data_IF_387302562092
#
_entry.id   IF_387302562092
#
_cell.length_a   1.000
_cell.length_b   1.000
_cell.length_c   1.000
_cell.angle_alpha   90.00
_cell.angle_beta   90.00
_cell.angle_gamma   90.00
#
_symmetry.space_group_name_H-M   'P 1'
#
loop_
_entity.id
_entity.type
_entity.pdbx_description
1 polymer ?
#
# COMPACT_ATOMS: atom_id res chain seq x y z
N UNK A 1 -0.41 20.29 -39.57
CA UNK A 1 0.43 20.48 -38.27
C UNK A 1 -0.46 18.84 -37.09
N UNK A 2 0.30 18.47 -37.03
CA UNK A 2 -0.12 17.09 -35.93
C UNK A 2 0.41 17.86 -34.45
N UNK A 3 -0.79 18.28 -33.51
CA UNK A 3 -0.80 18.35 -32.54
C UNK A 3 0.12 17.03 -31.54
N UNK A 4 1.21 16.84 -31.38
CA UNK A 4 1.32 15.90 -30.66
C UNK A 4 0.98 16.10 -29.05
N UNK A 5 -0.23 15.45 -28.84
CA UNK A 5 -1.05 15.25 -27.79
C UNK A 5 0.40 14.91 -26.62
N UNK A 6 0.39 15.36 -25.38
CA UNK A 6 1.00 14.74 -24.47
C UNK A 6 0.86 13.60 -24.21
N UNK A 7 1.71 12.79 -24.95
CA UNK A 7 2.26 11.44 -24.05
C UNK A 7 2.77 11.46 -22.97
N UNK A 8 3.24 12.47 -22.58
CA UNK A 8 4.24 12.76 -21.29
C UNK A 8 3.53 13.77 -19.93
N UNK A 9 2.43 13.00 -20.20
CA UNK A 9 1.37 13.71 -18.96
C UNK A 9 1.15 12.54 -18.66
N UNK A 10 1.08 10.90 -19.23
CA UNK A 10 0.60 9.97 -18.35
C UNK A 10 1.72 9.41 -17.60
N UNK A 11 2.80 9.46 -17.96
CA UNK A 11 4.19 9.35 -17.20
C UNK A 11 4.59 9.61 -16.10
N UNK A 12 4.11 10.73 -15.39
CA UNK A 12 4.21 11.66 -14.04
C UNK A 12 3.62 11.25 -12.85
N UNK A 13 2.66 9.50 -13.56
CA UNK A 13 1.32 9.61 -12.12
C UNK A 13 1.40 8.06 -12.43
N UNK A 14 2.67 7.02 -12.32
CA UNK A 14 2.44 5.56 -12.03
C UNK A 14 2.58 5.05 -10.70
N UNK A 15 2.32 6.36 -9.79
CA UNK A 15 2.21 6.03 -8.26
C UNK A 15 0.66 4.96 -8.32
N UNK A 16 0.96 3.82 -7.80
CA UNK A 16 0.32 2.71 -7.96
C UNK A 16 -0.58 2.99 -6.60
N UNK A 17 -2.57 3.29 -6.43
CA UNK A 17 -3.11 3.25 -5.54
C UNK A 17 -3.22 1.91 -4.84
N UNK A 18 -3.74 2.24 -3.50
CA UNK A 18 -4.68 0.96 -2.86
C UNK A 18 -5.89 0.89 -4.00
N UNK A 19 -6.21 -0.50 -4.14
CA UNK A 19 -7.86 -0.36 -4.05
C UNK A 19 -8.88 -0.07 -3.27
N UNK A 20 -9.90 0.08 -3.81
CA UNK A 20 -11.49 0.53 -3.00
C UNK A 20 -11.45 0.03 -1.50
N UNK A 21 -11.29 -1.58 -2.04
CA UNK A 21 -11.67 -2.46 -0.84
C UNK A 21 -10.76 -2.37 0.44
N UNK A 22 -9.00 -1.63 0.10
CA UNK A 22 -8.19 -1.74 1.07
C UNK A 22 -8.35 -0.49 1.35
N UNK A 23 -8.26 0.70 0.73
CA UNK A 23 -9.05 1.75 1.41
C UNK A 23 -10.14 1.79 2.58
N UNK A 24 -11.03 1.28 2.47
CA UNK A 24 -12.22 0.95 3.38
C UNK A 24 -11.37 0.42 4.81
N UNK A 25 -10.52 -0.84 4.56
CA UNK A 25 -9.76 -1.34 5.35
C UNK A 25 -8.50 -0.54 6.70
N UNK A 26 -8.16 0.30 5.71
CA UNK A 26 -7.21 1.42 6.05
C UNK A 26 -7.84 2.37 6.56
N UNK A 27 -9.68 3.27 6.50
CA UNK A 27 -10.11 3.99 7.34
C UNK A 27 -10.58 3.77 8.55
N UNK A 28 -10.73 1.58 8.47
CA UNK A 28 -11.68 1.05 9.90
C UNK A 28 -10.47 0.93 10.62
N UNK A 29 -9.29 0.70 10.29
CA UNK A 29 -8.24 0.87 11.42
C UNK A 29 -7.60 2.13 11.52
N UNK A 30 -8.36 2.76 11.38
CA UNK A 30 -7.44 4.27 11.85
C UNK A 30 -6.69 5.39 11.36
N UNK A 31 -6.43 4.93 9.76
CA UNK A 31 -5.69 5.64 8.76
C UNK A 31 -6.16 6.65 8.79
N UNK A 32 -5.29 7.77 9.53
CA UNK A 32 -5.39 9.21 9.43
C UNK A 32 -4.31 10.26 8.95
N UNK A 33 -3.23 9.88 8.03
CA UNK A 33 -2.61 10.48 7.41
C UNK A 33 -3.57 11.06 6.09
N UNK A 34 -2.36 12.10 5.54
CA UNK A 34 -3.07 13.17 4.70
C UNK A 34 -2.71 12.56 3.18
N UNK A 35 -3.52 12.64 2.33
CA UNK A 35 -3.86 12.11 0.98
C UNK A 35 -4.25 13.16 0.04
N UNK A 36 -3.75 13.13 -1.46
CA UNK A 36 -4.39 13.92 -2.19
C UNK A 36 -5.64 13.23 -3.08
N UNK A 37 -5.87 11.94 -2.82
CA UNK A 37 -6.75 11.28 -3.81
C UNK A 37 -7.56 11.25 -2.07
N UNK A 38 -8.76 10.84 -2.95
CA UNK A 38 -10.16 10.16 -2.16
C UNK A 38 -10.97 9.25 -3.08
N UNK A 39 -11.73 8.13 -2.66
CA UNK A 39 -12.94 7.42 -2.78
C UNK A 39 -14.38 8.68 -2.81
N UNK A 40 -15.04 8.37 -3.08
CA UNK A 40 -16.46 8.36 -3.13
C UNK A 40 -16.76 7.27 -2.35
N UNK A 41 -17.95 7.36 -1.08
CA UNK A 41 -18.10 6.15 -0.29
C UNK A 41 -19.61 6.51 -0.23
N UNK A 42 -20.17 7.25 -1.06
CA UNK A 42 -21.62 7.35 -1.33
C UNK A 42 -22.51 7.55 -2.73
N UNK A 43 -21.39 8.11 -3.39
CA UNK A 43 -21.65 8.63 -4.83
C UNK A 43 -21.26 7.21 -5.84
N UNK A 44 -20.33 7.59 -6.87
CA UNK A 44 -20.02 5.98 -7.97
C UNK A 44 -18.90 5.47 -6.86
N UNK A 45 -19.11 4.18 -6.76
CA UNK A 45 -18.54 3.63 -5.76
C UNK A 45 -17.19 3.33 -6.66
N UNK A 46 -15.77 3.15 -6.42
CA UNK A 46 -14.49 3.33 -6.79
C UNK A 46 -13.97 4.33 -7.83
N UNK A 47 -14.81 5.30 -7.77
CA UNK A 47 -14.53 6.70 -8.46
C UNK A 47 -13.39 7.53 -7.50
N UNK A 48 -12.01 8.24 -7.94
CA UNK A 48 -11.01 8.24 -6.75
C UNK A 48 -11.08 10.02 -7.48
N UNK A 49 -10.89 10.62 -6.72
CA UNK A 49 -11.37 11.91 -6.42
C UNK A 49 -10.11 13.18 -6.62
N UNK A 50 -9.30 13.93 -7.04
CA UNK A 50 -7.91 14.28 -6.78
C UNK A 50 -7.99 16.08 -6.42
N UNK A 51 -9.67 16.33 -6.19
CA UNK A 51 -9.03 18.03 -6.38
C UNK A 51 -9.72 18.15 -4.90
N UNK A 52 -9.85 17.36 -3.73
CA UNK A 52 -9.82 17.67 -2.30
C UNK A 52 -8.98 18.53 -1.91
N UNK A 53 -7.72 18.53 -2.22
CA UNK A 53 -6.68 19.02 -1.44
C UNK A 53 -5.85 18.00 -0.32
N UNK A 54 -4.88 18.40 0.18
CA UNK A 54 -3.88 17.53 0.86
C UNK A 54 -3.97 17.14 2.06
N UNK A 55 -5.36 16.45 2.66
CA UNK A 55 -5.50 16.23 4.14
C UNK A 55 -5.84 14.67 4.36
N UNK A 56 -5.83 14.68 5.33
CA UNK A 56 -6.87 13.41 6.37
C UNK A 56 -8.41 13.60 5.56
N UNK A 57 -8.80 12.73 4.45
CA UNK A 57 -10.39 12.56 3.91
C UNK A 57 -10.77 11.64 4.90
N UNK A 58 -10.36 10.82 5.83
CA UNK A 58 -10.90 9.39 6.12
C UNK A 58 -11.91 10.58 7.51
N UNK A 59 -11.19 11.56 7.84
CA UNK A 59 -12.51 12.73 9.05
C UNK A 59 -13.68 12.46 7.96
N UNK A 60 -13.85 12.59 6.87
CA UNK A 60 -15.15 12.59 6.32
C UNK A 60 -16.27 11.75 6.69
N UNK A 61 -17.24 11.41 6.50
CA UNK A 61 -18.01 9.73 6.49
C UNK A 61 -18.21 9.64 4.66
N UNK A 62 -18.56 10.45 3.90
CA UNK A 62 -18.72 10.82 2.48
C UNK A 62 -17.14 10.67 1.55
N UNK A 63 -16.15 10.03 1.94
CA UNK A 63 -15.04 10.42 1.58
C UNK A 63 -14.24 9.26 2.38
N UNK A 64 -13.55 8.51 1.15
CA UNK A 64 -12.52 7.58 2.01
C UNK A 64 -10.74 7.72 1.18
N UNK A 65 -9.86 7.95 2.07
CA UNK A 65 -8.42 8.70 1.67
C UNK A 65 -8.18 7.31 0.54
N UNK A 66 -7.61 8.04 -0.01
CA UNK A 66 -6.70 6.65 -0.96
C UNK A 66 -5.19 7.37 -1.28
N UNK A 67 -4.23 6.62 -0.13
CA UNK A 67 -3.19 6.40 -0.40
C UNK A 67 -2.59 5.55 -1.32
N UNK A 68 -1.14 5.88 -2.05
CA UNK A 68 -0.62 5.20 -2.76
C UNK A 68 0.17 4.11 -1.89
N UNK A 69 0.41 2.58 -2.64
CA UNK A 69 0.85 1.58 -2.23
C UNK A 69 2.10 1.76 -1.13
N UNK A 70 2.78 2.45 -1.79
CA UNK A 70 3.91 3.42 -0.92
C UNK A 70 3.81 4.25 0.40
N UNK A 71 2.77 4.77 0.68
CA UNK A 71 2.41 5.62 1.48
C UNK A 71 1.94 4.29 2.46
N UNK A 72 0.57 3.47 2.53
CA UNK A 72 0.03 2.87 3.40
C UNK A 72 1.56 1.86 3.71
N UNK A 73 2.22 1.15 2.61
CA UNK A 73 3.21 0.34 3.63
C UNK A 73 3.80 1.26 4.47
N UNK A 74 4.37 2.77 4.32
CA UNK A 74 4.95 3.24 5.00
C UNK A 74 4.18 3.92 6.46
N UNK A 75 3.25 3.50 6.38
CA UNK A 75 2.01 3.89 7.41
C UNK A 75 1.91 2.48 8.32
N UNK A 76 1.74 1.07 7.45
CA UNK A 76 2.38 0.20 8.02
C UNK A 76 3.09 0.20 9.20
N UNK A 77 4.54 0.15 8.39
CA UNK A 77 5.93 0.44 9.47
C UNK A 77 5.99 1.17 10.33
N UNK A 78 5.29 2.46 10.11
CA UNK A 78 5.82 3.61 11.27
C UNK A 78 4.43 3.32 12.32
N UNK A 79 3.66 3.24 12.22
CA UNK A 79 2.42 3.13 13.39
C UNK A 79 1.85 1.99 13.65
N UNK A 80 1.81 1.07 13.26
CA UNK A 80 1.85 -0.27 13.42
C UNK A 80 3.01 -1.75 13.19
N UNK A 81 3.78 -1.21 13.18
CA UNK A 81 5.07 -2.08 13.34
C UNK A 81 5.29 -3.06 12.30
N UNK A 82 4.70 -2.64 11.21
CA UNK A 82 4.86 -4.24 10.28
C UNK A 82 5.74 -3.62 8.99
N UNK A 83 6.59 -4.22 8.95
CA UNK A 83 7.32 -4.01 7.19
C UNK A 83 7.16 -4.99 6.44
N UNK A 84 6.59 -4.46 5.30
CA UNK A 84 6.55 -5.37 3.98
C UNK A 84 7.63 -5.14 3.38
N UNK A 85 8.00 -6.24 2.63
CA UNK A 85 9.25 -6.22 1.81
C UNK A 85 8.88 -7.42 0.43
N UNK A 86 8.70 -6.08 -0.65
CA UNK A 86 8.58 -6.66 -2.01
C UNK A 86 9.78 -7.22 -2.79
N UNK A 87 10.08 -8.19 -3.10
CA UNK A 87 11.36 -8.76 -4.20
C UNK A 87 11.18 -9.74 -5.08
N UNK A 88 11.84 -10.12 -6.19
CA UNK A 88 11.95 -10.91 -7.01
C UNK A 88 12.67 -12.40 -5.97
N UNK A 89 12.03 -13.23 -6.33
CA UNK A 89 11.91 -14.17 -6.22
C UNK A 89 12.90 -15.68 -7.77
N UNK A 90 13.80 -16.10 -7.81
CA UNK A 90 14.41 -16.93 -8.72
C UNK A 90 13.72 -18.19 -8.78
N UNK A 91 12.78 -18.91 -9.33
CA UNK A 91 12.56 -20.87 -9.42
C UNK A 91 13.68 -21.27 -10.73
N UNK A 92 13.38 -22.34 -10.29
CA UNK A 92 13.73 -23.09 -11.73
C UNK A 92 13.78 -22.53 -12.98
N UNK A 93 14.93 -22.79 -14.19
CA UNK A 93 15.02 -22.24 -15.01
C UNK A 93 14.74 -20.86 -15.83
N UNK A 94 15.74 -19.86 -14.25
CA UNK A 94 15.28 -18.32 -14.21
C UNK A 94 14.03 -17.67 -14.21
N UNK A 95 12.75 -18.71 -14.32
CA UNK A 95 11.55 -18.10 -13.97
C UNK A 95 11.48 -17.40 -12.64
N UNK A 96 11.13 -16.37 -12.54
CA UNK A 96 11.38 -15.41 -11.46
C UNK A 96 9.35 -14.82 -11.27
N UNK A 97 8.78 -14.80 -9.76
CA UNK A 97 7.34 -14.39 -9.21
C UNK A 97 8.00 -13.20 -8.38
N UNK A 98 7.16 -12.29 -7.81
CA UNK A 98 7.15 -11.07 -6.87
C UNK A 98 6.89 -11.60 -5.72
N UNK A 99 7.54 -11.71 -4.43
CA UNK A 99 6.63 -12.07 -3.22
C UNK A 99 7.16 -11.32 -2.32
N UNK A 100 6.15 -10.56 -1.56
CA UNK A 100 5.54 -10.08 -0.36
C UNK A 100 6.13 -10.70 0.69
N UNK A 101 6.99 -10.09 1.43
CA UNK A 101 7.28 -10.71 2.83
C UNK A 101 7.00 -9.91 4.26
N UNK A 102 6.24 -10.22 4.83
CA UNK A 102 5.74 -9.23 6.14
C UNK A 102 6.68 -10.02 7.49
N UNK A 103 7.31 -8.62 7.92
CA UNK A 103 7.79 -8.26 9.52
C UNK A 103 7.34 -7.63 10.41
N UNK A 104 7.55 -8.63 11.56
CA UNK A 104 7.26 -7.36 12.90
C UNK A 104 8.08 -6.63 13.22
N UNK A 105 8.33 -5.26 13.15
CA UNK A 105 9.38 -4.60 14.25
C UNK A 105 9.03 -4.51 15.56
N UNK A 106 10.56 -5.06 15.95
CA UNK A 106 10.50 -4.82 17.84
C UNK A 106 10.31 -3.71 18.21
N UNK A 107 9.46 -3.11 19.45
CA UNK A 107 9.81 -2.03 19.86
C UNK A 107 11.02 -1.54 20.56
N UNK A 108 12.02 -2.82 20.72
CA UNK A 108 12.94 -2.72 21.38
C UNK A 108 13.81 -2.40 20.69
N UNK A 109 14.81 -1.78 21.48
CA UNK A 109 15.99 -0.96 20.69
C UNK A 109 17.22 -1.80 21.28
N UNK A 110 18.41 -2.65 20.74
CA UNK A 110 19.35 -3.30 20.69
C UNK A 110 20.28 -1.94 20.99
N UNK A 111 21.53 -2.60 21.74
CA UNK A 111 22.48 -1.52 22.22
C UNK A 111 23.21 -1.21 21.11
N UNK A 112 23.12 -1.39 20.17
CA UNK A 112 23.35 -0.38 18.99
C UNK A 112 22.50 0.63 18.19
N UNK A 113 21.17 0.58 18.92
CA UNK A 113 19.85 1.73 18.66
C UNK A 113 19.06 1.06 17.71
N UNK A 114 19.49 -0.36 17.08
CA UNK A 114 18.61 -0.98 16.27
C UNK A 114 17.56 -1.64 16.82
N UNK A 115 16.68 -1.74 15.65
CA UNK A 115 15.45 -2.84 16.39
C UNK A 115 15.68 -3.48 15.35
N UNK A 116 14.87 -4.78 16.34
CA UNK A 116 14.93 -6.38 15.32
C UNK A 116 13.81 -6.76 14.81
N UNK A 117 13.79 -7.40 13.59
CA UNK A 117 12.47 -7.56 12.73
C UNK A 117 12.36 -9.06 13.08
N UNK A 118 11.43 -9.47 13.29
CA UNK A 118 10.83 -10.95 13.01
C UNK A 118 10.03 -11.11 11.98
N UNK A 119 10.30 -12.27 10.98
CA UNK A 119 9.50 -12.91 9.97
C UNK A 119 7.86 -13.23 10.70
N UNK A 120 6.80 -12.89 10.85
CA UNK A 120 5.99 -13.09 11.42
C UNK A 120 5.19 -14.22 10.70
N UNK A 121 5.00 -14.61 9.65
CA UNK A 121 4.31 -15.37 8.46
C UNK A 121 5.07 -16.39 7.51
N UNK A 122 4.74 -17.40 7.64
CA UNK A 122 4.90 -17.81 6.00
C UNK A 122 3.81 -17.18 4.92
N UNK A 123 3.79 -15.74 4.81
CA UNK A 123 3.22 -14.96 4.02
C UNK A 123 3.76 -14.93 2.77
N UNK A 124 4.33 -15.77 2.33
CA UNK A 124 5.21 -15.72 0.26
C UNK A 124 3.96 -16.75 -0.13
N UNK A 125 3.76 -17.23 0.30
CA UNK A 125 2.38 -18.28 -0.63
C UNK A 125 0.97 -17.45 -0.79
N UNK A 126 0.83 -16.17 0.21
CA UNK A 126 -0.18 -15.68 0.02
C UNK A 126 -0.11 -13.99 -0.68
N UNK A 127 1.17 -13.80 -0.46
CA UNK A 127 1.46 -12.30 -1.09
C UNK A 127 2.24 -12.49 -2.80
N UNK A 128 2.91 -13.69 -3.22
CA UNK A 128 3.56 -14.03 -4.10
C UNK A 128 2.18 -13.66 -5.67
N UNK A 129 3.22 -12.96 -6.42
CA UNK A 129 2.60 -12.47 -7.55
C UNK A 129 3.19 -12.76 -8.88
N UNK A 130 2.83 -11.81 -10.34
CA UNK A 130 3.63 -11.89 -11.11
C UNK A 130 3.87 -10.24 -11.31
N UNK A 131 3.02 -9.49 -10.36
CA UNK A 131 3.60 -7.99 -10.66
C UNK A 131 4.37 -7.26 -8.86
N UNK A 132 4.54 -6.82 -8.87
CA UNK A 132 4.68 -5.42 -8.05
C UNK A 132 3.80 -5.36 -7.07
N UNK A 133 3.13 -4.27 -7.81
CA UNK A 133 1.76 -3.84 -7.33
C UNK A 133 0.89 -4.99 -6.76
N UNK A 134 0.48 -6.28 -7.56
CA UNK A 134 -0.13 -7.29 -6.86
C UNK A 134 0.52 -7.63 -6.02
N UNK A 135 1.50 -8.12 -5.53
CA UNK A 135 2.26 -8.11 -4.60
C UNK A 135 1.92 -7.48 -3.71
N UNK A 136 2.15 -5.90 -3.50
CA UNK A 136 2.32 -5.02 -2.54
C UNK A 136 0.70 -5.14 -2.13
N UNK A 137 -0.04 -5.43 -2.77
CA UNK A 137 -2.10 -4.69 -2.65
C UNK A 137 -2.34 -6.31 -1.56
N UNK A 138 -1.85 -7.27 -1.88
CA UNK A 138 -1.74 -8.28 -1.48
C UNK A 138 -1.55 -8.32 0.07
N UNK A 139 -0.05 -8.03 0.37
CA UNK A 139 0.80 -7.78 1.14
C UNK A 139 0.36 -6.78 2.38
N UNK A 140 -0.62 -5.41 1.75
CA UNK A 140 -1.28 -4.60 2.57
C UNK A 140 -2.67 -5.00 2.97
N UNK A 141 -3.50 -5.43 2.61
CA UNK A 141 -4.38 -6.05 2.67
C UNK A 141 -4.64 -7.09 3.87
N UNK A 142 -3.35 -8.16 3.87
CA UNK A 142 -3.07 -9.06 4.70
C UNK A 142 -3.28 -8.70 5.94
N UNK A 143 -1.88 -7.81 6.06
CA UNK A 143 -1.27 -6.86 7.22
C UNK A 143 -2.86 -6.24 8.31
N UNK A 144 -3.59 -5.70 7.43
CA UNK A 144 -4.89 -4.84 7.78
C UNK A 144 -5.91 -6.13 8.09
N UNK A 145 -6.04 -6.81 7.05
CA UNK A 145 -6.99 -8.08 7.62
C UNK A 145 -6.72 -8.92 8.79
N UNK A 146 -5.48 -9.81 9.12
CA UNK A 146 -5.23 -10.34 9.92
C UNK A 146 -3.93 -10.29 10.74
N UNK A 147 -3.17 -8.62 10.79
CA UNK A 147 -2.57 -8.69 11.83
C UNK A 147 -2.71 -7.21 12.75
N UNK A 148 -3.82 -6.63 12.06
CA UNK A 148 -4.38 -5.81 13.27
C UNK A 148 -5.63 -4.99 13.59
#
# INVERSE_FOLDING_TARGET
>A
METKTDENQEQQWNEQFVTLETAKLLKEKGFDWPTYMAYDNFGIEGKIYDNFGYYNHNKHDDLISCPSQSVAMKWLREVKNLFIGIEPRLGQYCYYWISGTIYTIKQERSYYGLREMENTYDSRAICDSHSYEDAAERAIKYCIEKLI
#
